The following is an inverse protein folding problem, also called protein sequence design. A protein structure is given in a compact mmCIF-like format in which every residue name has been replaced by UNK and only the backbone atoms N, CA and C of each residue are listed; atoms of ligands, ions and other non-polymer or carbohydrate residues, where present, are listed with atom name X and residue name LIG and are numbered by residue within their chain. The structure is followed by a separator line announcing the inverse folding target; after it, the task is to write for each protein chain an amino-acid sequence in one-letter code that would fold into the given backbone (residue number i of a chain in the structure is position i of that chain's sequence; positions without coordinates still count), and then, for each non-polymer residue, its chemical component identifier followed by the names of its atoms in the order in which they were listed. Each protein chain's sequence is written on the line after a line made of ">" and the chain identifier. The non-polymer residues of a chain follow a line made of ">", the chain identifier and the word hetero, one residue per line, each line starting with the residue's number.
data_IF_246235133634
#
_entry.id   IF_246235133634
#
_cell.length_a   1.000
_cell.length_b   1.000
_cell.length_c   1.000
_cell.angle_alpha   90.00
_cell.angle_beta   90.00
_cell.angle_gamma   90.00
#
_symmetry.space_group_name_H-M   'P 1'
#
loop_
_entity.id
_entity.type
_entity.pdbx_description
1 polymer ?
#
# COMPACT_ATOMS: atom_id res chain seq x y z
N UNK A 1 -2.83 8.35 14.23
CA UNK A 1 -4.10 7.53 13.20
C UNK A 1 -4.10 8.44 12.15
N UNK A 2 -3.84 7.80 11.10
CA UNK A 2 -3.79 8.56 9.90
C UNK A 2 -5.29 8.97 9.47
N UNK A 3 -5.52 10.21 8.73
CA UNK A 3 -6.45 10.86 8.16
C UNK A 3 -6.40 11.04 6.56
N UNK A 4 -7.58 11.57 6.28
CA UNK A 4 -7.70 11.43 4.74
C UNK A 4 -7.15 12.38 4.00
N UNK A 5 -6.73 13.41 4.82
CA UNK A 5 -5.74 14.28 4.34
C UNK A 5 -4.09 13.95 4.00
N UNK A 6 -4.06 12.42 4.89
CA UNK A 6 -2.94 12.16 4.98
C UNK A 6 -2.08 11.52 3.74
N UNK A 7 -3.54 11.00 3.42
CA UNK A 7 -3.49 10.48 1.92
C UNK A 7 -2.79 11.24 0.72
N UNK A 8 -1.88 10.75 0.67
CA UNK A 8 -1.30 11.11 -0.85
C UNK A 8 -0.24 9.68 -1.75
N UNK A 9 0.20 10.10 -2.99
CA UNK A 9 1.41 9.37 -3.25
C UNK A 9 2.61 9.08 -2.59
N UNK A 10 2.95 7.94 -2.15
CA UNK A 10 4.12 7.21 -1.62
C UNK A 10 3.16 7.00 -0.04
N UNK A 11 2.33 7.40 0.35
CA UNK A 11 2.05 7.00 1.84
C UNK A 11 1.98 5.07 1.86
N UNK A 12 2.35 4.61 2.84
CA UNK A 12 2.84 3.07 2.93
C UNK A 12 1.89 3.03 4.21
N UNK A 13 0.42 2.02 4.19
CA UNK A 13 -0.23 1.55 5.15
C UNK A 13 -0.22 0.75 5.53
N UNK A 14 0.01 -0.01 6.66
CA UNK A 14 -0.44 -1.45 6.85
C UNK A 14 -2.09 -2.04 7.28
N UNK A 15 -2.76 -2.38 5.57
CA UNK A 15 -3.98 -1.99 5.43
C UNK A 15 -4.87 -4.09 5.90
N UNK A 16 -5.82 -4.15 6.13
CA UNK A 16 -6.41 -5.48 5.94
C UNK A 16 -7.29 -5.12 4.65
N UNK A 17 -7.18 -5.91 3.95
CA UNK A 17 -7.48 -6.46 2.51
C UNK A 17 -9.31 -6.53 2.63
N UNK A 18 -9.57 -7.43 3.31
CA UNK A 18 -11.11 -7.53 3.59
C UNK A 18 -11.79 -6.29 4.07
N UNK A 19 -11.59 -5.52 4.96
CA UNK A 19 -12.21 -4.66 5.46
C UNK A 19 -12.01 -3.16 4.25
N UNK A 20 -10.56 -3.22 3.47
CA UNK A 20 -11.04 -2.62 2.32
C UNK A 20 -11.53 -2.61 1.36
N UNK A 21 -11.79 -3.79 0.74
CA UNK A 21 -12.79 -4.18 0.07
C UNK A 21 -14.62 -4.15 0.46
N UNK A 22 -14.58 -4.35 2.08
CA UNK A 22 -15.81 -4.32 2.66
C UNK A 22 -16.33 -2.72 2.69
N UNK A 23 -15.38 -1.59 3.17
CA UNK A 23 -15.09 -0.55 2.82
C UNK A 23 -15.83 0.32 1.22
N UNK A 24 -15.82 -0.63 -0.29
CA UNK A 24 -16.00 -0.44 -1.15
C UNK A 24 -14.19 -0.30 -2.06
N UNK A 25 -13.30 -0.63 -1.52
CA UNK A 25 -12.53 -1.33 -2.31
C UNK A 25 -12.25 -2.14 -3.12
N UNK A 26 -11.74 -1.80 -4.64
CA UNK A 26 -11.72 -3.37 -5.71
C UNK A 26 -10.10 -3.51 -6.01
N UNK A 27 -10.07 -4.76 -6.00
CA UNK A 27 -8.83 -5.40 -6.28
C UNK A 27 -9.17 -5.78 -8.10
N UNK A 28 -7.94 -5.67 -8.86
CA UNK A 28 -7.83 -5.52 -10.42
C UNK A 28 -7.83 -7.22 -10.60
N UNK A 29 -7.03 -7.92 -9.22
CA UNK A 29 -7.04 -9.85 -9.16
C UNK A 29 -8.24 -10.12 -8.66
N UNK A 30 -8.58 -11.38 -9.68
CA UNK A 30 -10.03 -12.03 -9.03
C UNK A 30 -9.63 -13.18 -8.35
N UNK A 31 -10.16 -13.51 -7.28
CA UNK A 31 -10.29 -14.88 -6.86
C UNK A 31 -8.81 -15.35 -5.50
N UNK A 32 -8.04 -16.05 -6.11
CA UNK A 32 -7.09 -16.78 -4.87
C UNK A 32 -5.29 -15.69 -5.46
N UNK A 33 -5.93 -15.12 -6.69
CA UNK A 33 -4.62 -13.67 -7.20
C UNK A 33 -4.65 -12.47 -5.67
N UNK A 34 -5.88 -12.49 -5.20
CA UNK A 34 -6.21 -11.31 -4.18
C UNK A 34 -4.91 -11.52 -3.33
N UNK A 35 -4.42 -10.30 -2.75
CA UNK A 35 -3.72 -10.86 -1.34
C UNK A 35 -4.72 -10.92 0.08
N UNK A 36 -4.00 -11.68 0.86
CA UNK A 36 -4.91 -12.17 2.02
C UNK A 36 -3.76 -12.18 3.46
N UNK A 37 -5.44 -11.40 4.56
CA UNK A 37 -4.43 -11.36 5.56
C UNK A 37 -3.76 -9.57 5.40
N UNK A 38 -3.78 -9.33 6.78
CA UNK A 38 -2.96 -7.54 6.34
C UNK A 38 -1.86 -7.40 5.90
N UNK A 39 -1.45 -6.50 4.92
CA UNK A 39 0.09 -6.25 4.19
C UNK A 39 0.33 -4.87 4.55
N UNK A 40 1.47 -4.55 3.95
CA UNK A 40 1.64 -3.15 3.56
C UNK A 40 1.20 -3.05 2.30
N UNK A 41 0.66 -1.85 2.50
CA UNK A 41 0.05 -1.50 0.53
C UNK A 41 0.70 0.26 0.35
N UNK A 42 1.35 0.49 -0.39
CA UNK A 42 1.96 1.74 -1.12
C UNK A 42 0.47 2.25 -2.02
N UNK A 43 0.56 3.47 -1.90
CA UNK A 43 -0.52 4.27 -2.34
C UNK A 43 0.59 5.36 -3.84
N UNK A 44 -0.20 4.92 -4.60
CA UNK A 44 0.76 4.77 -5.97
C UNK A 44 0.44 6.12 -6.77
N UNK A 45 -1.30 6.24 -6.60
CA UNK A 45 -1.93 7.58 -6.92
C UNK A 45 -3.13 7.79 -6.39
N UNK A 46 -2.85 8.91 -6.08
CA UNK A 46 -4.22 9.49 -5.32
C UNK A 46 -4.80 11.15 -5.92
N UNK A 47 -6.59 11.43 -5.42
CA UNK A 47 -7.20 12.15 -5.85
C UNK A 47 -8.06 12.48 -4.34
N UNK A 48 -8.78 13.77 -4.31
CA UNK A 48 -9.43 14.07 -3.26
C UNK A 48 -10.35 13.17 -2.47
N UNK A 49 -10.57 11.72 -2.93
CA UNK A 49 -11.83 10.96 -2.47
C UNK A 49 -11.01 9.70 -2.73
N UNK A 50 -9.86 9.21 -2.66
CA UNK A 50 -9.80 7.90 -3.69
C UNK A 50 -8.44 7.44 -3.95
N UNK A 51 -7.54 6.50 -3.32
CA UNK A 51 -6.38 6.34 -4.30
C UNK A 51 -6.33 4.91 -4.94
N UNK A 52 -4.84 4.79 -5.17
CA UNK A 52 -4.91 3.31 -6.01
C UNK A 52 -3.57 2.55 -5.22
N UNK A 53 -3.89 1.68 -4.42
CA UNK A 53 -3.26 0.47 -3.81
C UNK A 53 -2.00 -0.54 -4.48
N UNK A 54 -1.29 -0.63 -4.00
CA UNK A 54 -0.46 -2.14 -4.23
C UNK A 54 0.08 -2.59 -3.10
N UNK A 55 -0.19 -3.82 -2.94
CA UNK A 55 0.00 -4.76 -1.58
C UNK A 55 1.77 -5.35 -1.61
N UNK A 56 2.46 -5.14 -0.84
CA UNK A 56 3.30 -5.55 -0.76
C UNK A 56 3.85 -6.55 0.08
N UNK A 57 5.00 -7.46 -0.10
CA UNK A 57 5.03 -8.48 0.53
C UNK A 57 6.06 -9.20 1.04
N UNK A 58 6.22 -9.54 1.82
CA UNK A 58 8.04 -9.82 2.86
C UNK A 58 8.75 -10.96 2.28
N UNK A 59 8.54 -11.25 1.21
CA UNK A 59 9.07 -12.39 0.53
C UNK A 59 9.25 -12.19 -1.25
N UNK A 60 10.40 -12.39 -2.02
CA UNK A 60 10.36 -12.56 -3.18
C UNK A 60 8.84 -13.77 -4.42
N UNK A 61 8.55 -13.78 -4.78
CA UNK A 61 7.58 -14.27 -5.81
C UNK A 61 7.39 -14.13 -7.44
N UNK A 62 6.88 -15.11 -7.84
CA UNK A 62 6.71 -14.63 -9.67
C UNK A 62 5.95 -13.21 -9.62
N UNK A 63 6.71 -12.98 -10.35
CA UNK A 63 5.87 -11.53 -10.82
C UNK A 63 6.06 -10.40 -10.38
N UNK A 64 7.53 -10.78 -8.57
CA UNK A 64 7.55 -9.16 -7.73
C UNK A 64 8.89 -8.93 -8.14
N UNK A 65 9.03 -7.72 -8.03
CA UNK A 65 10.34 -7.12 -7.72
C UNK A 65 10.20 -5.92 -6.35
N UNK A 66 11.82 -6.39 -6.26
CA UNK A 66 12.10 -5.60 -5.07
C UNK A 66 11.90 -4.33 -5.14
N UNK A 67 11.75 -3.71 -3.83
CA UNK A 67 11.79 -2.32 -3.27
C UNK A 67 13.05 -1.74 -2.95
N UNK A 68 13.88 -0.83 -3.46
CA UNK A 68 14.64 -0.07 -2.74
C UNK A 68 14.79 0.28 -1.23
N UNK A 69 15.37 -0.09 -0.33
CA UNK A 69 15.54 -0.11 0.76
C UNK A 69 15.53 2.08 1.19
N UNK A 70 16.34 2.19 0.70
CA UNK A 70 16.89 3.50 0.44
C UNK A 70 15.82 4.47 -0.05
N UNK A 71 14.67 4.09 -0.39
CA UNK A 71 13.26 4.67 -0.89
C UNK A 71 12.11 4.89 -0.01
N UNK A 72 12.80 3.93 1.43
CA UNK A 72 11.67 4.08 2.63
C UNK A 72 12.01 4.87 3.99
N UNK A 73 10.80 5.38 3.90
CA UNK A 73 11.04 6.04 5.53
C UNK A 73 9.80 5.96 6.19
N UNK A 74 10.26 6.25 7.52
CA UNK A 74 8.94 5.92 8.55
C UNK A 74 9.88 4.59 9.67
N UNK A 75 8.68 4.19 9.84
CA UNK A 75 8.89 3.26 11.19
C UNK A 75 9.97 1.82 10.72
N UNK A 76 10.83 1.27 11.69
CA UNK A 76 11.19 -0.03 11.38
C UNK A 76 10.72 -1.13 10.76
N UNK A 77 10.08 -1.44 11.17
CA UNK A 77 9.18 -2.45 10.38
C UNK A 77 8.80 -2.64 8.94
N UNK A 78 8.88 -1.41 8.97
CA UNK A 78 8.43 -1.28 7.03
C UNK A 78 10.08 -0.70 6.29
N UNK A 79 10.91 0.08 7.51
CA UNK A 79 12.20 0.29 6.23
C UNK A 79 13.28 -0.71 6.30
N UNK A 80 13.48 -1.42 7.63
CA UNK A 80 14.27 -2.49 7.78
C UNK A 80 13.76 -3.78 6.75
N UNK A 81 12.81 -4.01 6.99
CA UNK A 81 11.96 -4.98 5.63
C UNK A 81 12.64 -5.37 4.16
N UNK A 82 13.01 -6.56 4.08
CA UNK A 82 12.94 -6.06 2.21
C UNK A 82 11.53 -6.26 2.06
N UNK A 83 11.50 -5.53 1.17
CA UNK A 83 9.63 -6.03 0.76
C UNK A 83 9.63 -5.64 -0.97
N UNK A 84 8.46 -6.68 -1.50
CA UNK A 84 8.32 -6.75 -3.05
C UNK A 84 7.16 -6.50 -3.33
N UNK A 85 7.11 -6.05 -4.49
CA UNK A 85 5.64 -5.55 -5.39
C UNK A 85 5.17 -6.36 -6.31
N UNK A 86 4.15 -6.77 -6.71
CA UNK A 86 3.19 -7.22 -7.82
C UNK A 86 3.57 -6.67 -8.63
N UNK A 87 3.10 -6.66 -10.05
CA UNK A 87 2.71 -5.66 -11.12
C UNK A 87 1.32 -6.00 -11.65
N UNK A 88 0.67 -7.18 -11.37
CA UNK A 88 -0.36 -7.33 -11.63
C UNK A 88 -1.46 -6.96 -10.60
N UNK A 89 -1.45 -6.43 -9.59
CA UNK A 89 -2.35 -6.40 -8.41
C UNK A 89 -2.30 -4.71 -7.97
N UNK A 90 -3.71 -4.26 -8.54
CA UNK A 90 -3.81 -2.80 -8.03
C UNK A 90 -5.65 -2.59 -6.84
N UNK A 91 -5.52 -2.14 -6.09
CA UNK A 91 -6.85 -1.76 -5.49
C UNK A 91 -7.40 -0.69 -5.60
N UNK A 92 -7.93 -0.30 -6.31
CA UNK A 92 -8.82 1.03 -5.92
C UNK A 92 -9.58 1.27 -4.70
N UNK A 93 -9.44 2.16 -3.73
CA UNK A 93 -10.59 2.26 -2.60
C UNK A 93 -10.61 3.56 -1.98
N UNK A 94 -11.84 4.18 -2.04
CA UNK A 94 -12.40 5.34 -0.91
C UNK A 94 -11.26 5.37 0.23
N UNK A 95 -10.52 7.15 0.49
CA UNK A 95 -9.75 6.90 1.63
C UNK A 95 -10.22 6.51 2.95
N UNK A 96 -11.82 6.86 3.29
CA UNK A 96 -12.73 6.18 4.45
C UNK A 96 -12.17 4.58 4.36
N UNK A 97 -12.13 4.07 3.18
CA UNK A 97 -12.47 2.34 3.43
C UNK A 97 -10.65 2.25 3.77
N UNK A 98 -9.72 2.97 3.08
CA UNK A 98 -8.01 2.76 3.18
C UNK A 98 -7.95 2.88 5.54
N UNK A 99 -8.41 4.11 5.68
CA UNK A 99 -8.06 4.20 6.80
C UNK A 99 -9.30 3.48 7.65
N UNK A 100 -10.14 3.12 7.84
CA UNK A 100 -10.78 1.84 8.22
C UNK A 100 -9.98 0.76 8.34
N UNK A 101 -9.51 -0.08 7.05
CA UNK A 101 -8.56 -0.94 6.65
C UNK A 101 -6.99 -0.96 7.13
N UNK A 102 -6.18 0.60 7.80
CA UNK A 102 -5.05 0.53 8.26
C UNK A 102 -5.97 0.39 9.83
N UNK A 103 -6.76 0.78 10.21
CA UNK A 103 -7.41 0.51 12.07
C UNK A 103 -7.74 -1.07 11.61
N UNK A 104 -7.94 -1.32 11.20
CA UNK A 104 -8.29 -2.96 11.40
C UNK A 104 -7.01 -3.78 10.84
N UNK A 105 -6.23 -3.44 10.05
CA UNK A 105 -4.64 -3.73 9.88
C UNK A 105 -3.54 -3.54 11.04
N UNK A 106 -3.96 -3.07 12.39
CA UNK A 106 -2.88 -2.60 13.29
C UNK A 106 -1.84 -1.62 12.65
N UNK A 107 -1.97 -0.94 11.63
CA UNK A 107 -1.25 0.49 11.19
C UNK A 107 -0.49 1.21 12.23
N UNK A 108 1.21 1.13 12.34
CA UNK A 108 1.49 1.89 13.25
C UNK A 108 2.19 3.43 12.27
N UNK A 109 1.63 3.89 11.78
CA UNK A 109 1.80 5.11 11.16
C UNK A 109 1.01 6.38 12.48
N UNK A 110 2.06 7.05 12.49
CA UNK A 110 1.82 7.90 13.47
C UNK A 110 1.88 9.54 13.23
N UNK A 111 1.58 10.45 13.83
CA UNK A 111 1.84 12.10 13.60
C UNK A 111 3.31 12.03 13.50
N UNK A 112 4.07 12.32 12.44
CA UNK A 112 5.48 12.85 12.92
C UNK A 112 6.48 11.75 11.51
N UNK A 113 5.72 10.70 11.77
CA UNK A 113 6.65 9.22 11.35
C UNK A 113 5.65 8.52 10.82
N UNK A 114 5.18 8.89 9.23
CA UNK A 114 4.24 8.39 7.95
C UNK A 114 5.19 7.05 7.77
N UNK A 115 4.88 6.11 7.67
CA UNK A 115 5.53 5.26 6.76
C UNK A 115 5.49 5.74 4.81
N UNK A 116 6.40 6.08 4.20
CA UNK A 116 6.59 6.41 2.98
C UNK A 116 7.61 5.83 2.18
N UNK A 117 7.00 5.63 0.71
CA UNK A 117 7.96 5.84 -0.28
C UNK A 117 8.12 6.72 -0.72
N UNK A 118 9.56 7.29 -1.42
CA UNK A 118 10.20 8.49 -1.92
C UNK A 118 9.32 8.10 -3.94
N UNK A 119 9.53 9.14 -4.19
CA UNK A 119 8.77 10.04 -5.40
C UNK A 119 9.30 8.53 -6.34
N UNK A 120 10.88 8.36 -6.40
CA UNK A 120 11.47 7.11 -7.66
C UNK A 120 10.73 6.45 -7.07
N UNK A 121 10.29 5.50 -5.89
CA UNK A 121 9.83 4.46 -5.46
C UNK A 121 8.61 4.34 -5.83
N UNK A 122 7.81 5.31 -5.96
CA UNK A 122 6.14 5.27 -6.28
C UNK A 122 6.10 5.24 -7.99
N UNK A 123 7.09 5.96 -7.95
CA UNK A 123 7.30 5.76 -9.84
C UNK A 123 7.61 4.28 -10.92
N UNK A 124 8.36 3.22 -9.83
CA UNK A 124 8.84 2.45 -10.81
C UNK A 124 7.69 1.48 -10.27
N UNK A 125 6.94 1.73 -8.87
CA UNK A 125 5.45 0.39 -8.85
C UNK A 125 4.58 1.00 -9.89
N UNK A 126 3.90 2.42 -9.71
CA UNK A 126 2.92 2.67 -11.07
C UNK A 126 3.73 2.60 -12.40
N UNK A 127 4.94 2.43 -12.74
CA UNK A 127 4.85 2.08 -14.33
C UNK A 127 4.66 0.73 -14.02
N UNK A 128 5.17 -0.42 -13.33
CA UNK A 128 4.61 -1.89 -13.18
C UNK A 128 3.54 -2.06 -13.16
N UNK A 129 2.29 -1.27 -12.74
CA UNK A 129 1.38 -1.73 -11.92
C UNK A 129 0.16 -0.90 -13.01
N UNK A 130 0.62 0.30 -13.88
CA UNK A 130 -0.42 0.59 -14.43
C UNK A 130 0.29 0.95 -16.09
N UNK A 131 1.34 0.64 -16.35
CA UNK A 131 1.89 0.64 -17.44
C UNK A 131 2.53 -0.16 -18.31
#
# INVERSE_FOLDING_TARGET
>A
MIKATDIADGIVLHLDPDELEAGGGRCSASGAGRVQGSHFFVCIASDERSGNWVPLFSAPGPGRELVPNEAKSGHPRWCESATWYPSDQVWQAPHAAAIAAAIAGGDLSGAGVRNALSEAGVDLIYAAALG
#
